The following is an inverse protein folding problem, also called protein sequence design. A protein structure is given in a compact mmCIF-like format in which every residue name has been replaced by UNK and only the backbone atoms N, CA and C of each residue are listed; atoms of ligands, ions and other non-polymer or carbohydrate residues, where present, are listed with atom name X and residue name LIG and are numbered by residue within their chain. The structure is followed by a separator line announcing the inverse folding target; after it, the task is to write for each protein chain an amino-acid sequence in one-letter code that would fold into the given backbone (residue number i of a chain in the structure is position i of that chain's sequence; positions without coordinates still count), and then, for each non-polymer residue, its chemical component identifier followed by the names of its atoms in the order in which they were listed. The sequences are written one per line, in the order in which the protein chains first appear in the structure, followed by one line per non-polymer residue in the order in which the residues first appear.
data_IF_746926181867
#
_entry.id   IF_746926181867
#
_cell.length_a   1.000
_cell.length_b   1.000
_cell.length_c   1.000
_cell.angle_alpha   90.00
_cell.angle_beta   90.00
_cell.angle_gamma   90.00
#
_symmetry.space_group_name_H-M   'P 1'
#
loop_
_entity.id
_entity.type
_entity.pdbx_description
1 polymer ?
#
# COMPACT_ATOMS: atom_id res chain seq x y z
N UNK A 1 1.88 8.68 -14.97
CA UNK A 1 2.44 8.43 -13.54
C UNK A 1 2.20 10.00 -13.58
N UNK A 2 0.67 10.81 -13.49
CA UNK A 2 0.40 12.01 -13.98
C UNK A 2 -0.03 13.10 -12.49
N UNK A 3 0.29 12.08 -11.42
CA UNK A 3 0.39 12.90 -10.07
C UNK A 3 1.28 13.88 -9.73
N UNK A 4 2.45 13.66 -10.17
CA UNK A 4 4.06 13.78 -9.43
C UNK A 4 4.35 14.73 -11.08
N UNK A 5 4.66 16.22 -10.91
CA UNK A 5 5.19 17.29 -11.36
C UNK A 5 6.79 17.24 -11.28
N UNK A 6 7.30 16.39 -10.79
CA UNK A 6 8.74 16.00 -10.71
C UNK A 6 9.30 14.84 -10.00
N UNK A 7 10.85 14.48 -9.37
CA UNK A 7 10.87 12.87 -8.95
C UNK A 7 10.15 13.01 -7.80
N UNK A 8 9.45 11.70 -7.07
CA UNK A 8 9.40 11.70 -6.13
C UNK A 8 10.18 11.51 -5.06
N UNK A 9 9.85 12.02 -3.65
CA UNK A 9 10.75 12.54 -2.66
C UNK A 9 11.04 11.28 -2.06
N UNK A 10 10.44 9.83 -2.13
CA UNK A 10 10.42 8.51 -1.71
C UNK A 10 9.62 7.62 -2.60
N UNK A 11 10.29 6.82 -3.35
CA UNK A 11 9.80 5.34 -4.08
C UNK A 11 9.96 4.31 -2.50
N UNK A 12 8.52 3.70 -2.37
CA UNK A 12 8.60 2.67 -0.88
C UNK A 12 7.75 1.86 -1.93
N UNK A 13 8.84 0.78 -1.88
CA UNK A 13 8.64 -0.61 -2.87
C UNK A 13 8.43 -1.61 -1.68
N UNK A 14 7.67 -1.93 -1.24
CA UNK A 14 7.25 -3.46 -0.32
C UNK A 14 6.32 -4.54 -1.22
N UNK A 15 6.52 -5.55 -0.22
CA UNK A 15 6.05 -6.86 -0.41
C UNK A 15 4.82 -7.05 0.57
N UNK A 16 4.02 -7.63 0.02
CA UNK A 16 2.51 -7.55 0.28
C UNK A 16 2.39 -8.71 2.20
N UNK A 17 2.47 -9.94 1.68
CA UNK A 17 2.67 -11.03 2.36
C UNK A 17 3.47 -11.07 3.45
N UNK A 18 3.05 -11.06 4.65
CA UNK A 18 4.59 -11.49 5.84
C UNK A 18 5.21 -10.15 5.78
N UNK A 19 4.88 -8.69 5.02
CA UNK A 19 6.00 -7.63 4.85
C UNK A 19 5.05 -6.05 5.71
N UNK A 20 4.06 -6.18 3.97
CA UNK A 20 2.79 -5.41 4.79
C UNK A 20 2.06 -5.38 5.34
N UNK A 21 1.51 -6.52 4.90
CA UNK A 21 0.49 -7.73 5.35
C UNK A 21 0.34 -8.48 6.51
N UNK A 22 0.17 -8.28 7.87
CA UNK A 22 0.17 -9.72 8.88
C UNK A 22 -0.88 -10.59 8.37
N UNK A 23 -0.92 -11.55 8.26
CA UNK A 23 -2.05 -12.74 8.13
C UNK A 23 -2.32 -13.21 9.44
N UNK A 24 -1.50 -12.87 10.72
CA UNK A 24 -1.91 -12.93 11.85
C UNK A 24 -2.64 -12.09 13.02
N UNK A 25 -2.37 -11.00 12.23
CA UNK A 25 -3.38 -9.64 12.78
C UNK A 25 -4.79 -9.70 12.07
N UNK A 26 -5.49 -10.17 13.01
CA UNK A 26 -7.30 -9.79 12.59
C UNK A 26 -7.52 -8.56 12.47
N UNK A 27 -7.10 -7.39 13.24
CA UNK A 27 -7.38 -6.21 13.48
C UNK A 27 -6.46 -5.49 12.56
N UNK A 28 -5.30 -6.05 11.50
CA UNK A 28 -4.65 -5.21 10.91
C UNK A 28 -4.49 -3.71 11.26
N UNK A 29 -3.53 -3.44 12.52
CA UNK A 29 -3.43 -2.79 13.57
C UNK A 29 -1.94 -1.88 12.92
N UNK A 30 -1.12 -2.95 12.67
CA UNK A 30 0.06 -2.10 11.67
C UNK A 30 -0.28 -1.90 10.51
N UNK A 31 -0.71 -2.48 9.79
CA UNK A 31 -1.27 -2.29 8.39
C UNK A 31 -2.32 -0.61 9.03
N UNK A 32 -3.23 -0.78 9.20
CA UNK A 32 -3.77 0.56 9.36
C UNK A 32 -3.00 2.07 9.96
N UNK A 33 -1.85 1.29 10.46
CA UNK A 33 -0.69 2.57 10.87
C UNK A 33 0.28 3.34 9.93
N UNK A 34 -0.12 1.96 9.22
CA UNK A 34 1.08 2.49 8.06
C UNK A 34 -0.04 3.76 6.88
N UNK A 35 -1.11 2.77 6.53
CA UNK A 35 -1.86 3.81 6.00
C UNK A 35 -2.02 4.89 6.28
N UNK A 36 -2.80 5.25 7.35
CA UNK A 36 -2.75 6.50 7.92
C UNK A 36 -1.18 7.77 7.78
N UNK A 37 -0.03 6.99 8.51
CA UNK A 37 1.04 8.02 8.05
C UNK A 37 1.50 8.03 6.34
N UNK A 38 1.25 6.93 4.99
CA UNK A 38 1.87 7.26 4.13
C UNK A 38 0.48 8.09 3.51
N UNK A 39 -1.21 8.05 4.20
CA UNK A 39 -1.72 9.25 2.95
C UNK A 39 -1.77 10.59 3.77
N UNK A 40 -1.14 10.87 5.36
CA UNK A 40 -0.82 11.82 5.46
C UNK A 40 0.28 12.47 5.44
N UNK A 41 1.23 11.81 5.06
CA UNK A 41 2.33 12.16 4.99
C UNK A 41 2.97 12.43 3.43
N UNK A 42 2.85 11.24 2.58
CA UNK A 42 3.98 10.99 1.70
C UNK A 42 3.02 10.45 0.40
N UNK A 43 1.54 10.37 0.55
CA UNK A 43 0.95 10.53 -1.02
C UNK A 43 0.82 11.27 -1.67
N UNK A 44 1.00 12.69 -1.22
CA UNK A 44 1.54 13.90 -2.34
C UNK A 44 2.68 13.80 -3.22
N UNK A 45 3.61 13.66 -2.57
CA UNK A 45 4.92 13.99 -3.58
C UNK A 45 5.67 12.57 -3.21
N UNK A 46 5.45 11.02 -2.64
CA UNK A 46 6.22 9.79 -2.72
C UNK A 46 5.24 8.93 -3.42
N UNK A 47 6.21 8.13 -4.05
CA UNK A 47 5.49 6.69 -4.86
C UNK A 47 5.33 5.33 -4.29
N UNK A 48 4.07 4.50 -3.75
CA UNK A 48 3.73 3.47 -3.56
C UNK A 48 4.25 2.34 -4.50
N UNK A 49 5.03 1.41 -4.05
CA UNK A 49 4.77 0.11 -5.70
C UNK A 49 4.87 -1.37 -4.26
N UNK A 50 3.90 -1.60 -4.96
CA UNK A 50 3.82 -3.30 -4.28
C UNK A 50 4.68 -4.20 -5.26
N UNK A 51 5.59 -5.15 -4.63
CA UNK A 51 5.81 -5.62 -5.44
C UNK A 51 5.84 -7.45 -4.77
N UNK A 52 5.04 -8.04 -4.98
CA UNK A 52 4.47 -9.46 -4.60
C UNK A 52 4.53 -10.24 -5.53
N UNK A 53 4.25 -11.48 -4.80
CA UNK A 53 5.04 -13.32 -5.56
C UNK A 53 2.86 -13.32 -6.24
N UNK A 54 2.02 -12.48 -5.75
CA UNK A 54 0.83 -12.88 -6.04
C UNK A 54 0.09 -11.92 -7.47
N UNK A 55 -0.53 -13.30 -8.26
CA UNK A 55 -0.72 -12.40 -9.92
C UNK A 55 -1.58 -11.09 -9.61
N UNK A 56 -1.92 -10.54 -10.41
CA UNK A 56 -2.70 -9.32 -10.26
C UNK A 56 -4.39 -9.18 -9.11
N UNK A 57 -4.93 -10.52 -10.45
CA UNK A 57 -6.31 -11.18 -9.77
C UNK A 57 -5.94 -11.97 -8.12
N UNK A 58 -4.68 -12.06 -7.56
CA UNK A 58 -4.99 -12.67 -6.34
C UNK A 58 -4.89 -11.35 -5.53
N UNK A 59 -3.84 -10.40 -5.92
CA UNK A 59 -3.52 -9.20 -5.55
C UNK A 59 -4.71 -8.56 -5.19
N UNK A 60 -5.89 -8.39 -6.34
CA UNK A 60 -7.29 -7.59 -5.92
C UNK A 60 -7.69 -7.97 -4.85
N UNK A 61 -7.84 -9.43 -5.33
CA UNK A 61 -8.50 -10.01 -4.13
C UNK A 61 -7.90 -10.36 -2.67
N UNK A 62 -7.11 -9.86 -2.50
CA UNK A 62 -6.41 -9.73 -1.13
C UNK A 62 -6.88 -7.84 -0.79
N UNK A 63 -6.73 -7.43 -1.85
CA UNK A 63 -7.28 -5.87 -1.71
C UNK A 63 -8.92 -5.80 -1.13
N UNK A 64 -9.66 -6.87 -1.10
CA UNK A 64 -11.15 -6.67 -0.86
C UNK A 64 -11.27 -7.30 0.80
N UNK A 65 -10.19 -8.09 1.15
CA UNK A 65 -10.09 -8.68 2.61
C UNK A 65 -9.51 -7.98 3.72
N UNK A 66 -8.55 -7.30 3.35
CA UNK A 66 -7.37 -6.53 4.06
C UNK A 66 -7.41 -4.97 3.41
N UNK A 67 -7.27 -3.72 4.59
CA UNK A 67 -7.41 -2.43 4.39
C UNK A 67 -6.01 -2.27 3.43
N UNK A 68 -5.86 -2.50 2.41
CA UNK A 68 -4.75 -2.26 1.65
C UNK A 68 -4.82 -0.83 1.04
N UNK A 69 -4.04 0.13 0.75
CA UNK A 69 -4.17 1.32 -0.33
C UNK A 69 -3.80 0.73 -1.42
N UNK A 70 -4.44 1.71 -2.08
CA UNK A 70 -4.18 1.66 -4.06
C UNK A 70 -2.65 2.04 -4.22
N UNK A 71 -1.91 1.18 -4.35
CA UNK A 71 -0.67 1.58 -4.59
C UNK A 71 -0.59 2.71 -6.00
N UNK A 72 0.91 3.19 -6.25
CA UNK A 72 0.47 4.12 -7.65
C UNK A 72 1.22 3.01 -8.75
N UNK A 73 2.21 1.81 -8.24
CA UNK A 73 2.52 0.96 -9.62
C UNK A 73 2.69 -0.58 -8.73
N UNK A 74 1.67 -1.47 -9.25
CA UNK A 74 2.32 -3.08 -9.02
C UNK A 74 2.92 -3.89 -10.02
N UNK A 75 4.48 -3.93 -8.96
CA UNK A 75 5.08 -5.34 -9.67
C UNK A 75 4.44 -6.36 -9.18
N UNK A 76 3.24 -7.37 -10.11
CA UNK A 76 3.05 -8.55 -9.45
C UNK A 76 3.86 -9.57 -9.85
N UNK A 77 3.76 -10.98 -9.78
CA UNK A 77 3.82 -12.28 -10.07
C UNK A 77 5.34 -12.05 -10.36
N UNK A 78 5.94 -11.86 -8.77
CA UNK A 78 7.44 -11.96 -9.07
C UNK A 78 8.34 -10.75 -9.80
N UNK A 79 7.70 -10.03 -10.45
CA UNK A 79 8.47 -8.98 -11.40
C UNK A 79 7.77 -9.55 -13.12
N UNK A 80 6.93 -10.45 -12.86
CA UNK A 80 6.82 -10.39 -14.35
C UNK A 80 5.78 -9.58 -15.12
N UNK A 81 4.99 -9.28 -14.54
CA UNK A 81 4.03 -8.09 -14.90
C UNK A 81 4.15 -7.41 -13.43
N UNK A 82 4.21 -5.74 -14.74
CA UNK A 82 4.01 -4.11 -14.56
C UNK A 82 2.84 -3.81 -14.48
N UNK A 83 2.47 -3.04 -13.41
CA UNK A 83 0.58 -2.26 -13.68
C UNK A 83 0.62 -1.12 -13.02
N UNK A 84 0.29 -0.09 -13.61
CA UNK A 84 -0.11 1.19 -13.39
C UNK A 84 -1.37 1.47 -12.55
N UNK A 85 -1.49 2.00 -11.35
CA UNK A 85 -2.72 1.81 -11.29
C UNK A 85 -3.31 3.42 -10.43
N UNK A 86 -3.91 4.02 -11.63
CA UNK A 86 -4.70 5.16 -11.66
C UNK A 86 -6.05 5.44 -11.50
N UNK A 87 -6.63 5.63 -12.41
CA UNK A 87 -8.41 5.37 -12.42
C UNK A 87 -8.57 4.40 -12.90
N UNK A 88 -7.82 3.60 -13.50
CA UNK A 88 -7.81 2.09 -14.83
C UNK A 88 -6.46 1.97 -14.33
N UNK A 89 -6.30 0.56 -13.91
CA UNK A 89 -4.98 -0.56 -13.86
C UNK A 89 -4.58 -0.62 -15.48
N UNK A 90 -3.33 -0.04 -15.72
CA UNK A 90 -2.60 -0.63 -17.21
C UNK A 90 -1.43 -1.15 -17.21
N UNK A 91 -1.74 -2.45 -17.92
CA UNK A 91 -0.33 -3.29 -18.05
C UNK A 91 1.18 -2.56 -18.64
N UNK A 92 2.62 -2.59 -18.17
CA UNK A 92 3.34 -2.29 -19.06
C UNK A 92 3.73 -3.33 -20.30
N UNK A 93 3.10 -3.06 -21.28
CA UNK A 93 3.28 -3.53 -22.41
C UNK A 93 4.76 -3.76 -22.96
N UNK A 94 5.37 -2.82 -22.43
CA UNK A 94 7.17 -2.62 -23.08
C UNK A 94 7.69 -3.70 -22.11
N UNK A 95 7.13 -3.82 -20.66
CA UNK A 95 8.09 -4.93 -19.93
C UNK A 95 7.75 -6.03 -20.45
N UNK A 96 6.34 -6.70 -20.87
CA UNK A 96 5.71 -7.96 -21.52
C UNK A 96 6.31 -7.80 -22.34
N UNK A 97 6.89 -7.35 -23.58
CA UNK A 97 7.72 -7.67 -24.58
C UNK A 97 8.86 -7.85 -24.43
N UNK A 98 9.89 -7.11 -23.40
CA UNK A 98 11.23 -7.51 -22.82
C UNK A 98 11.14 -9.01 -22.31
N UNK A 99 10.07 -9.01 -21.45
CA UNK A 99 10.06 -10.40 -20.87
C UNK A 99 10.19 -11.33 -21.89
N UNK A 100 9.52 -11.42 -23.06
CA UNK A 100 9.02 -12.57 -24.11
C UNK A 100 10.27 -12.41 -25.15
N UNK A 101 11.44 -12.10 -25.24
CA UNK A 101 12.62 -12.13 -25.14
C UNK A 101 12.97 -13.13 -24.83
N UNK A 102 13.75 -14.32 -25.56
CA UNK A 102 14.56 -15.58 -24.80
C UNK A 102 13.35 -16.45 -24.33
N UNK A 103 12.11 -16.24 -23.74
CA UNK A 103 11.05 -16.84 -23.06
C UNK A 103 9.91 -17.41 -23.91
N UNK A 104 10.36 -18.76 -23.66
CA UNK A 104 8.93 -19.87 -24.12
C UNK A 104 8.61 -21.31 -23.26
N UNK A 105 7.25 -20.19 -22.59
CA UNK A 105 6.61 -21.30 -21.86
C UNK A 105 6.63 -22.29 -22.17
N UNK A 106 5.86 -23.10 -23.37
CA UNK A 106 5.80 -24.51 -23.36
C UNK A 106 7.30 -25.22 -23.47
N UNK A 107 8.07 -24.90 -23.98
CA UNK A 107 9.70 -25.31 -23.49
C UNK A 107 10.11 -25.20 -22.08
N UNK A 108 9.29 -24.72 -20.98
CA UNK A 108 9.95 -24.54 -19.77
C UNK A 108 8.84 -25.86 -19.19
N UNK A 109 7.60 -25.97 -19.53
CA UNK A 109 6.71 -26.94 -19.05
C UNK A 109 7.01 -27.90 -19.40
N UNK A 110 7.81 -28.24 -20.62
CA UNK A 110 7.87 -29.93 -21.70
C UNK A 110 9.20 -30.19 -20.68
N UNK A 111 10.34 -29.54 -20.09
CA UNK A 111 11.21 -29.57 -19.83
C UNK A 111 11.35 -30.02 -17.90
N UNK A 112 9.97 -29.12 -17.81
CA UNK A 112 10.19 -29.22 -15.93
C UNK A 112 8.94 -30.39 -15.79
N UNK A 113 8.51 -30.83 -16.97
CA UNK A 113 7.38 -32.43 -16.66
C UNK A 113 8.55 -33.51 -16.57
N UNK A 114 9.69 -33.74 -16.75
CA UNK A 114 10.54 -34.52 -17.03
C UNK A 114 11.29 -34.66 -15.13
N UNK A 115 11.24 -33.55 -14.45
CA UNK A 115 11.36 -33.36 -13.13
C UNK A 115 10.34 -34.27 -12.14
N UNK A 116 10.34 -35.36 -11.66
CA UNK A 116 9.27 -35.86 -11.06
C UNK A 116 9.05 -35.19 -9.36
N UNK A 117 10.13 -34.24 -9.40
CA UNK A 117 9.92 -33.46 -7.72
C UNK A 117 9.33 -32.02 -7.92
N UNK A 118 9.02 -31.86 -9.26
CA UNK A 118 8.64 -30.73 -9.41
C UNK A 118 6.65 -31.06 -9.21
N UNK A 119 5.94 -30.81 -8.36
CA UNK A 119 4.86 -30.50 -8.74
C UNK A 119 4.06 -29.32 -8.86
N UNK A 120 3.66 -29.05 -10.42
CA UNK A 120 2.90 -28.19 -10.53
C UNK A 120 1.61 -27.11 -9.39
N UNK A 121 1.61 -25.94 -9.66
CA UNK A 121 1.06 -25.48 -8.65
C UNK A 121 -0.14 -25.14 -8.99
N UNK A 122 -1.22 -24.92 -8.35
CA UNK A 122 -3.17 -24.91 -9.59
C UNK A 122 -2.89 -24.08 -10.77
N UNK A 123 -3.54 -24.19 -11.65
CA UNK A 123 -3.98 -23.47 -13.09
C UNK A 123 -4.22 -21.50 -12.50
N UNK A 124 -4.43 -21.02 -11.40
CA UNK A 124 -4.52 -19.88 -10.96
C UNK A 124 -3.00 -19.47 -10.91
N UNK A 125 -2.01 -20.12 -10.66
CA UNK A 125 -0.66 -19.41 -10.29
C UNK A 125 0.36 -19.60 -11.51
N UNK A 126 -0.37 -20.10 -12.64
CA UNK A 126 0.54 -20.31 -14.02
C UNK A 126 0.13 -19.22 -15.01
N UNK A 127 0.95 -18.21 -15.32
CA UNK A 127 1.07 -16.96 -15.66
C UNK A 127 1.95 -17.03 -17.37
N UNK A 128 1.39 -16.44 -17.95
CA UNK A 128 2.43 -16.22 -19.60
C UNK A 128 3.54 -16.30 -19.04
N UNK A 129 4.35 -15.52 -18.30
CA UNK A 129 5.64 -14.92 -17.98
C UNK A 129 6.38 -16.19 -16.74
N UNK A 130 5.49 -16.94 -16.39
CA UNK A 130 5.45 -17.43 -14.62
C UNK A 130 4.90 -19.40 -14.45
N UNK A 131 6.34 -19.88 -14.46
CA UNK A 131 5.52 -21.39 -14.12
C UNK A 131 5.58 -22.04 -12.66
N UNK A 132 4.65 -22.12 -12.17
CA UNK A 132 5.42 -22.38 -10.88
C UNK A 132 4.85 -23.99 -10.17
N UNK A 133 5.63 -24.11 -9.29
CA UNK A 133 5.43 -25.35 -8.71
C UNK A 133 5.86 -25.40 -6.95
N UNK A 134 5.99 -27.08 -6.42
CA UNK A 134 5.90 -26.93 -4.97
C UNK A 134 7.26 -28.35 -4.92
N UNK A 135 8.12 -27.84 -4.56
CA UNK A 135 9.27 -28.63 -4.23
C UNK A 135 9.68 -28.21 -3.08
N UNK A 136 10.54 -29.66 -2.45
CA UNK A 136 11.45 -29.38 -1.46
C UNK A 136 12.93 -28.64 -1.28
N UNK A 137 13.53 -28.46 -0.66
CA UNK A 137 14.32 -27.45 -0.61
C UNK A 137 15.86 -27.85 -1.50
N UNK A 138 16.19 -29.06 -0.84
CA UNK A 138 17.16 -30.12 -1.35
C UNK A 138 17.02 -30.69 -2.51
N UNK A 139 15.83 -30.70 -3.41
CA UNK A 139 15.74 -30.88 -4.65
C UNK A 139 16.06 -29.60 -5.49
N UNK A 140 15.21 -28.79 -4.79
CA UNK A 140 14.81 -27.34 -5.16
C UNK A 140 16.55 -26.92 -5.58
N UNK A 141 17.52 -27.08 -4.63
CA UNK A 141 18.59 -26.84 -5.09
C UNK A 141 19.41 -27.58 -6.12
N UNK A 142 19.35 -28.56 -6.46
CA UNK A 142 19.77 -29.98 -7.27
C UNK A 142 19.36 -28.90 -9.08
N UNK A 143 18.03 -29.23 -9.00
CA UNK A 143 17.44 -28.34 -10.22
C UNK A 143 17.63 -26.94 -10.14
N UNK A 144 18.33 -26.56 -9.49
CA UNK A 144 18.61 -24.73 -9.62
C UNK A 144 20.18 -25.05 -10.88
N UNK A 145 20.80 -25.77 -10.25
CA UNK A 145 22.02 -26.08 -10.96
C UNK A 145 22.09 -26.73 -12.27
N UNK A 146 20.94 -27.50 -13.05
CA UNK A 146 20.62 -28.09 -14.09
C UNK A 146 19.97 -27.68 -15.15
N UNK A 147 18.77 -27.28 -14.64
CA UNK A 147 17.63 -26.45 -15.39
C UNK A 147 17.94 -25.22 -16.32
N UNK A 148 19.03 -24.60 -15.87
CA UNK A 148 19.25 -23.62 -16.40
C UNK A 148 19.77 -23.74 -17.73
N UNK A 149 20.87 -24.62 -17.46
CA UNK A 149 22.03 -25.17 -19.39
C UNK A 149 20.92 -25.67 -19.70
N UNK A 150 20.11 -26.46 -19.35
CA UNK A 150 18.88 -27.70 -20.57
C UNK A 150 18.03 -26.31 -21.52
N UNK A 151 17.60 -25.24 -20.80
CA UNK A 151 16.77 -24.64 -21.25
C UNK A 151 17.37 -23.63 -22.02
N UNK A 152 18.72 -23.07 -21.76
CA UNK A 152 19.86 -22.22 -22.64
C UNK A 152 20.16 -22.86 -23.66
N UNK A 153 20.03 -24.16 -23.85
CA UNK A 153 20.57 -25.33 -24.71
C UNK A 153 19.30 -24.90 -25.90
N UNK A 154 18.25 -24.83 -25.52
CA UNK A 154 16.76 -24.68 -25.93
C UNK A 154 16.59 -23.45 -26.52
N UNK A 155 17.63 -22.40 -25.96
CA UNK A 155 17.15 -21.03 -26.47
C UNK A 155 16.48 -20.13 -25.46
N UNK A 156 16.23 -20.95 -24.37
CA UNK A 156 15.23 -20.16 -23.26
C UNK A 156 16.09 -19.70 -22.12
N UNK A 157 15.86 -18.46 -22.00
CA UNK A 157 17.08 -17.76 -20.87
C UNK A 157 16.09 -17.86 -19.55
N UNK A 158 16.26 -18.18 -18.48
CA UNK A 158 15.27 -18.14 -17.31
C UNK A 158 15.99 -17.92 -15.74
N UNK A 159 15.01 -17.35 -15.08
CA UNK A 159 15.83 -16.99 -13.82
C UNK A 159 14.73 -17.95 -13.07
N UNK A 160 15.17 -18.87 -11.70
CA UNK A 160 13.95 -19.53 -10.93
C UNK A 160 14.28 -18.99 -9.56
N UNK A 161 13.33 -18.65 -9.11
CA UNK A 161 13.00 -18.67 -7.47
C UNK A 161 12.43 -19.35 -6.80
N UNK A 162 13.22 -19.59 -5.31
CA UNK A 162 13.16 -20.25 -4.22
C UNK A 162 12.00 -19.81 -3.08
N UNK A 163 11.18 -19.92 -2.84
CA UNK A 163 10.73 -19.30 -1.84
C UNK A 163 9.73 -19.55 -0.46
N UNK A 164 9.20 -19.14 0.39
CA UNK A 164 8.34 -19.81 1.73
C UNK A 164 8.29 -21.14 1.80
N UNK A 165 10.22 -21.79 1.78
CA UNK A 165 10.65 -23.09 2.12
C UNK A 165 9.63 -24.31 1.27
N UNK A 166 9.08 -23.64 0.19
CA UNK A 166 8.20 -25.33 -0.58
C UNK A 166 7.89 -24.39 -2.13
N UNK A 167 7.84 -22.78 -2.33
CA UNK A 167 7.52 -22.55 -3.68
C UNK A 167 8.59 -22.50 -4.48
N UNK A 168 8.56 -22.60 -5.77
CA UNK A 168 9.34 -22.63 -7.05
C UNK A 168 8.39 -22.05 -8.36
N UNK A 169 9.57 -21.06 -8.39
CA UNK A 169 8.93 -20.08 -9.69
C UNK A 169 9.83 -20.15 -10.78
N UNK A 170 9.37 -20.61 -11.99
CA UNK A 170 10.41 -20.09 -13.31
C UNK A 170 10.09 -19.24 -13.97
N UNK A 171 10.56 -18.16 -14.23
CA UNK A 171 10.68 -16.82 -14.59
C UNK A 171 11.45 -16.26 -15.67
N UNK A 172 11.15 -16.09 -16.81
CA UNK A 172 12.37 -15.37 -17.70
C UNK A 172 13.32 -14.90 -16.93
N UNK A 173 14.65 -14.85 -17.84
CA UNK A 173 15.92 -14.31 -16.94
C UNK A 173 16.29 -12.89 -16.72
N UNK A 174 15.35 -12.14 -17.26
CA UNK A 174 15.39 -10.52 -16.60
C UNK A 174 14.20 -10.55 -15.47
N UNK A 175 13.29 -11.32 -15.63
CA UNK A 175 12.40 -10.96 -14.32
C UNK A 175 12.57 -11.07 -13.11
N UNK A 176 11.99 -11.34 -12.23
CA UNK A 176 11.73 -11.31 -10.49
C UNK A 176 11.85 -9.84 -10.32
N UNK A 177 12.12 -9.96 -8.36
CA UNK A 177 11.50 -8.30 -7.86
C UNK A 177 12.12 -7.29 -8.53
N UNK A 178 13.87 -7.93 -8.17
CA UNK A 178 14.82 -7.13 -8.77
C UNK A 178 14.73 -6.55 -9.92
N UNK A 179 14.25 -7.29 -10.91
CA UNK A 179 14.75 -7.28 -12.28
C UNK A 179 13.33 -6.22 -12.72
N UNK A 180 12.31 -6.52 -12.38
CA UNK A 180 11.09 -5.63 -12.32
C UNK A 180 10.99 -4.16 -11.96
N UNK A 181 11.88 -3.99 -10.45
CA UNK A 181 12.03 -2.68 -9.73
C UNK A 181 13.28 -2.42 -10.75
N UNK A 182 14.27 -2.43 -11.22
CA UNK A 182 15.37 -2.37 -11.59
C UNK A 182 15.20 -1.17 -13.10
N UNK A 183 14.21 -2.63 -13.91
CA UNK A 183 12.89 -1.85 -15.49
C UNK A 183 12.61 -0.64 -14.73
N UNK A 184 11.81 -0.35 -13.88
CA UNK A 184 11.00 0.41 -13.27
C UNK A 184 11.72 2.30 -13.23
N UNK A 185 12.71 1.63 -12.36
CA UNK A 185 13.72 2.23 -12.10
C UNK A 185 14.21 3.21 -13.08
N UNK A 186 15.00 2.68 -13.93
CA UNK A 186 15.55 2.97 -15.39
C UNK A 186 14.16 4.09 -16.28
N UNK A 187 13.18 3.18 -15.93
CA UNK A 187 11.94 3.65 -16.77
C UNK A 187 11.63 5.42 -16.01
N UNK A 188 11.77 5.82 -14.60
CA UNK A 188 11.55 6.39 -14.17
C UNK A 188 12.78 7.69 -14.29
N UNK A 189 13.93 7.09 -14.27
CA UNK A 189 14.99 8.09 -14.69
C UNK A 189 14.99 8.71 -16.13
N UNK A 190 14.51 7.82 -17.43
CA UNK A 190 14.54 7.83 -18.49
C UNK A 190 13.51 9.17 -19.26
N UNK A 191 12.66 8.89 -17.55
CA UNK A 191 11.11 10.42 -17.51
C UNK A 191 11.55 11.70 -16.58
N UNK A 192 13.13 11.24 -16.07
CA UNK A 192 13.33 12.64 -15.49
C UNK A 192 12.99 13.12 -13.75
N UNK A 193 12.11 11.28 -13.44
CA UNK A 193 11.78 11.10 -12.17
C UNK A 193 12.67 10.23 -11.63
N UNK A 194 13.92 10.38 -11.26
CA UNK A 194 14.62 9.80 -10.48
C UNK A 194 14.77 10.37 -8.88
N UNK A 195 13.88 9.10 -8.10
CA UNK A 195 13.66 9.56 -6.70
C UNK A 195 15.66 9.30 -5.76
N UNK A 196 15.90 10.16 -4.90
CA UNK A 196 17.10 9.97 -4.20
C UNK A 196 16.90 9.46 -3.39
N UNK A 197 15.51 9.43 -2.90
CA UNK A 197 15.43 7.72 -1.87
C UNK A 197 14.18 6.63 -2.21
N UNK A 198 15.12 5.63 -1.93
CA UNK A 198 14.34 4.42 -1.89
C UNK A 198 14.50 3.62 -1.08
N UNK A 199 13.35 2.98 -0.51
CA UNK A 199 13.20 1.92 0.32
C UNK A 199 12.58 1.03 -0.38
N UNK A 200 13.27 -0.45 -0.31
CA UNK A 200 12.81 -1.63 -0.37
C UNK A 200 12.15 -2.10 1.06
N UNK A 201 11.47 -3.17 1.11
CA UNK A 201 10.84 -3.83 2.66
C UNK A 201 10.70 -5.22 1.95
N UNK A 202 10.69 -6.73 2.37
CA UNK A 202 10.88 -7.87 2.28
C UNK A 202 10.98 -8.61 3.46
N UNK A 203 10.44 -9.73 2.95
CA UNK A 203 10.71 -10.96 4.28
C UNK A 203 11.20 -12.27 3.39
N UNK A 204 10.95 -12.36 2.54
CA UNK A 204 11.40 -13.79 1.38
C UNK A 204 12.57 -13.65 0.96
N UNK A 205 12.57 -15.20 0.69
CA UNK A 205 13.82 -15.48 -0.85
C UNK A 205 13.41 -14.32 -2.19
N UNK A 206 12.25 -14.47 -2.25
CA UNK A 206 11.98 -13.78 -3.60
C UNK A 206 12.21 -12.45 -3.35
N UNK A 207 12.28 -12.01 -2.29
CA UNK A 207 12.67 -10.29 -2.12
C UNK A 207 14.38 -10.61 -2.32
N UNK A 208 15.15 -11.24 -1.98
CA UNK A 208 16.28 -10.79 -1.79
C UNK A 208 17.28 -10.05 -2.90
N UNK A 209 15.91 -10.27 -4.22
CA UNK A 209 16.83 -9.24 -5.42
C UNK A 209 16.96 -7.64 -5.18
N UNK A 210 15.44 -7.49 -4.70
CA UNK A 210 15.60 -6.03 -4.13
C UNK A 210 16.22 -5.46 -3.26
N UNK A 211 16.86 -6.14 -2.41
CA UNK A 211 18.25 -5.69 -1.98
C UNK A 211 19.39 -5.79 -2.38
N UNK A 212 19.44 -6.23 -3.48
CA UNK A 212 21.03 -5.51 -4.61
C UNK A 212 20.65 -4.37 -5.39
N UNK A 213 19.66 -3.41 -4.89
CA UNK A 213 19.54 -2.40 -5.85
C UNK A 213 20.39 -1.48 -4.89
N UNK A 214 21.70 -0.81 -5.69
CA UNK A 214 22.87 -0.16 -4.72
C UNK A 214 22.41 1.43 -4.10
N UNK A 215 21.16 1.89 -5.33
CA UNK A 215 21.05 3.04 -4.48
C UNK A 215 19.73 2.75 -3.39
N UNK A 216 19.30 1.76 -3.33
CA UNK A 216 18.38 1.76 -2.05
C UNK A 216 18.71 1.53 -0.66
N UNK A 217 18.23 1.88 0.39
CA UNK A 217 17.48 1.47 1.36
C UNK A 217 16.75 0.29 1.27
N UNK A 218 17.02 -0.76 2.43
CA UNK A 218 16.51 -1.73 2.40
C UNK A 218 16.02 -2.42 4.01
N UNK A 219 15.10 -2.48 4.28
CA UNK A 219 14.38 -3.46 5.30
C UNK A 219 13.93 -4.74 5.38
N UNK A 220 14.82 -5.58 6.39
CA UNK A 220 13.90 -6.74 6.55
C UNK A 220 13.39 -6.97 7.48
N UNK A 221 11.84 -7.32 7.07
CA UNK A 221 11.16 -7.30 8.76
C UNK A 221 11.33 -8.26 9.77
N UNK A 222 11.06 -7.95 11.11
CA UNK A 222 11.74 -8.86 11.94
C UNK A 222 10.97 -10.86 12.22
N UNK A 223 10.03 -10.32 11.33
CA UNK A 223 9.60 -12.16 11.20
C UNK A 223 10.01 -12.75 9.74
N UNK A 224 11.02 -11.74 8.93
CA UNK A 224 11.92 -12.63 7.61
C UNK A 224 11.97 -14.00 8.29
N UNK A 225 11.81 -14.40 6.91
CA UNK A 225 12.24 -15.98 6.59
C UNK A 225 13.46 -16.31 6.66
N UNK A 226 13.65 -17.67 6.73
CA UNK A 226 15.85 -18.05 7.17
C UNK A 226 16.31 -18.05 5.64
N UNK A 227 16.03 -17.79 4.87
CA UNK A 227 16.45 -18.08 3.08
C UNK A 227 16.98 -16.43 3.32
N UNK A 228 15.77 -15.38 3.43
CA UNK A 228 16.42 -14.04 3.09
C UNK A 228 17.87 -13.51 4.75
N UNK A 229 17.47 -14.17 5.96
CA UNK A 229 18.61 -13.85 6.77
C UNK A 229 19.37 -14.33 6.65
N UNK A 230 19.41 -15.33 5.75
CA UNK A 230 20.57 -16.60 5.53
C UNK A 230 21.74 -15.31 4.66
N UNK A 231 20.85 -14.99 3.18
CA UNK A 231 21.09 -14.19 2.43
C UNK A 231 21.74 -12.78 2.59
N UNK A 232 21.07 -12.13 4.14
CA UNK A 232 22.17 -11.28 4.57
C UNK A 232 23.01 -11.23 5.13
N UNK A 233 22.99 -12.64 5.63
CA UNK A 233 24.93 -12.76 6.15
C UNK A 233 25.79 -13.11 5.24
N UNK A 234 25.68 -13.68 4.27
CA UNK A 234 25.99 -13.66 3.04
C UNK A 234 26.66 -12.42 2.24
N UNK A 235 25.82 -11.39 1.92
CA UNK A 235 25.80 -10.92 1.12
C UNK A 235 25.66 -9.33 1.48
N UNK A 236 24.96 -9.11 2.52
CA UNK A 236 24.63 -8.11 3.10
C UNK A 236 24.87 -6.83 4.44
N UNK A 237 25.29 -8.38 5.13
CA UNK A 237 26.00 -8.09 6.24
C UNK A 237 26.44 -6.86 7.01
N UNK A 238 27.23 -6.46 5.98
CA UNK A 238 28.47 -5.42 6.20
C UNK A 238 27.25 -3.52 5.68
N UNK A 239 26.41 -3.88 5.14
CA UNK A 239 26.18 -2.68 4.57
C UNK A 239 24.95 -1.93 5.39
N UNK A 240 25.50 -0.67 5.18
CA UNK A 240 24.74 0.30 6.37
C UNK A 240 23.16 0.77 5.99
N UNK A 241 23.18 0.19 4.29
CA UNK A 241 22.06 0.64 3.79
C UNK A 241 20.62 -0.24 3.81
N UNK A 242 20.74 -1.56 4.17
CA UNK A 242 20.54 -2.36 4.83
C UNK A 242 20.58 -2.83 6.51
N UNK A 243 18.84 -2.80 6.82
CA UNK A 243 18.44 -3.05 8.40
C UNK A 243 17.57 -4.39 8.76
N UNK A 244 18.04 -5.00 9.69
CA UNK A 244 16.91 -6.16 10.05
C UNK A 244 16.39 -4.63 10.81
N UNK A 245 15.24 -4.99 11.15
CA UNK A 245 13.91 -4.40 11.83
C UNK A 245 14.01 -5.04 13.48
N UNK A 246 13.47 -4.90 14.10
CA UNK A 246 13.12 -5.26 15.53
C UNK A 246 11.51 -5.28 15.30
N UNK A 247 10.91 -4.74 14.48
CA UNK A 247 9.46 -4.77 14.40
C UNK A 247 9.22 -5.39 13.15
N UNK A 248 7.30 -5.99 13.19
CA UNK A 248 7.25 -7.22 12.08
C UNK A 248 6.16 -6.09 11.13
N UNK A 249 6.36 -7.32 10.32
CA UNK A 249 5.28 -6.19 9.03
C UNK A 249 5.41 -5.13 8.69
N UNK A 250 4.31 -4.20 8.48
CA UNK A 250 3.85 -2.73 8.20
C UNK A 250 4.92 -2.10 9.40
N UNK A 251 4.89 -2.23 10.81
CA UNK A 251 5.48 -1.66 11.65
C UNK A 251 6.90 -1.61 11.76
N UNK A 252 7.73 -3.15 11.01
CA UNK A 252 8.94 -2.45 10.48
C UNK A 252 9.20 -1.92 9.29
N UNK A 253 8.15 -1.49 8.61
CA UNK A 253 8.68 -0.75 7.69
C UNK A 253 8.75 0.57 8.29
N UNK A 254 8.01 1.25 9.42
CA UNK A 254 7.83 2.46 9.81
C UNK A 254 9.12 2.79 10.51
N UNK A 255 9.26 1.64 11.42
CA UNK A 255 10.94 1.43 12.17
C UNK A 255 12.22 2.26 10.64
N UNK A 256 11.81 1.46 9.65
CA UNK A 256 12.79 1.86 8.87
C UNK A 256 12.82 2.95 7.87
N UNK A 257 11.83 3.87 8.02
CA UNK A 257 11.86 5.01 7.76
C UNK A 257 12.20 6.29 9.08
N UNK A 258 11.82 5.90 9.48
CA UNK A 258 12.93 6.37 11.33
C UNK A 258 14.28 6.01 11.52
N UNK A 259 14.49 4.97 11.01
CA UNK A 259 16.39 4.68 10.89
C UNK A 259 16.45 5.40 10.19
N UNK A 260 16.37 5.24 8.87
CA UNK A 260 17.06 6.22 7.99
C UNK A 260 16.55 7.58 7.71
N UNK A 261 15.90 7.81 8.42
CA UNK A 261 15.47 9.44 8.29
C UNK A 261 14.59 9.61 6.97
N UNK A 262 14.14 9.04 6.25
CA UNK A 262 13.24 9.48 5.07
C UNK A 262 11.95 9.99 5.18
N UNK A 263 12.05 10.87 6.37
CA UNK A 263 10.97 11.08 6.49
C UNK A 263 9.87 11.50 7.68
N UNK A 264 8.48 11.52 7.91
CA UNK A 264 8.01 11.35 9.30
C UNK A 264 7.62 9.80 9.16
N UNK A 265 7.52 9.35 10.74
CA UNK A 265 7.78 8.11 10.87
C UNK A 265 6.71 7.69 12.43
N UNK A 266 5.86 8.56 12.21
CA UNK A 266 4.97 8.73 13.98
C UNK A 266 3.94 8.74 13.02
N UNK A 267 2.78 7.67 13.37
CA UNK A 267 1.41 7.63 12.96
C UNK A 267 0.55 8.20 13.03
N UNK A 268 0.03 9.03 12.13
CA UNK A 268 -1.46 9.78 12.93
C UNK A 268 -1.63 8.89 14.01
N UNK A 269 -2.76 7.81 13.59
CA UNK A 269 -3.05 6.94 14.70
C UNK A 269 -2.82 6.90 15.89
N UNK A 270 -1.49 6.89 16.16
CA UNK A 270 -1.03 6.70 17.78
C UNK A 270 -0.82 7.91 18.27
N UNK A 271 -1.17 8.97 17.70
CA UNK A 271 -1.77 10.32 18.49
C UNK A 271 -2.96 10.15 19.48
N UNK A 272 -2.76 9.52 21.19
CA UNK A 272 -3.72 9.79 21.94
C UNK A 272 -4.48 10.93 22.45
N UNK A 273 -3.84 12.00 22.35
CA UNK A 273 -4.66 13.49 22.83
C UNK A 273 -4.93 13.45 21.59
N UNK A 274 -6.17 13.39 21.86
CA UNK A 274 -7.81 13.94 21.42
C UNK A 274 -7.49 15.47 21.72
N UNK A 275 -7.04 15.91 22.46
CA UNK A 275 -7.12 17.54 23.13
C UNK A 275 -5.81 18.22 22.57
N UNK A 276 -5.12 17.70 21.66
CA UNK A 276 -4.24 18.45 20.73
C UNK A 276 -4.20 17.94 19.46
N UNK A 277 -4.86 17.93 18.34
CA UNK A 277 -5.13 17.38 17.53
C UNK A 277 -4.95 18.13 16.48
N UNK A 278 -4.03 19.05 16.54
CA UNK A 278 -3.54 20.12 15.32
C UNK A 278 -2.32 20.65 16.44
N UNK A 279 -1.23 19.84 15.95
CA UNK A 279 0.52 20.29 16.02
C UNK A 279 0.27 21.21 14.57
N UNK A 280 0.72 22.33 14.49
CA UNK A 280 0.76 23.26 13.78
C UNK A 280 1.48 22.95 11.97
N UNK A 281 0.68 22.66 11.39
CA UNK A 281 1.03 21.83 9.99
C UNK A 281 -0.24 22.35 9.14
N UNK A 282 -0.28 23.25 8.46
CA UNK A 282 -1.11 23.28 7.63
C UNK A 282 -0.94 22.29 6.04
N UNK A 283 -0.99 21.28 6.51
CA UNK A 283 -1.27 20.21 5.65
C UNK A 283 -2.69 20.03 4.99
N UNK A 284 -3.37 20.17 3.91
CA UNK A 284 -4.88 19.82 3.86
C UNK A 284 -4.75 17.70 4.43
N UNK A 285 -4.11 16.97 3.37
CA UNK A 285 -3.86 16.02 3.84
C UNK A 285 -3.92 15.23 5.02
N UNK A 286 -2.82 15.70 5.84
CA UNK A 286 -2.47 15.70 7.47
C UNK A 286 -4.21 16.08 8.31
N UNK A 287 -4.91 16.92 7.32
CA UNK A 287 -5.96 17.67 8.52
C UNK A 287 -7.28 16.43 8.04
N UNK A 288 -7.66 16.38 6.77
CA UNK A 288 -8.30 15.29 6.33
C UNK A 288 -8.43 13.74 7.31
N UNK A 289 -6.97 13.37 7.19
CA UNK A 289 -6.87 11.97 7.92
C UNK A 289 -7.17 12.14 9.55
N UNK A 290 -6.33 13.16 9.83
CA UNK A 290 -6.86 13.55 11.15
C UNK A 290 -8.18 13.85 11.49
N UNK A 291 -9.29 13.86 10.92
CA UNK A 291 -10.47 14.19 10.84
C UNK A 291 -11.26 12.52 11.14
N UNK A 292 -11.04 11.81 10.18
CA UNK A 292 -11.39 10.42 10.20
C UNK A 292 -10.81 9.76 10.85
N UNK A 293 -9.77 9.74 11.44
CA UNK A 293 -9.33 9.05 12.93
C UNK A 293 -9.33 9.33 14.17
N UNK A 294 -10.02 10.72 14.30
CA UNK A 294 -11.07 11.42 15.12
C UNK A 294 -12.54 10.66 15.01
N UNK A 295 -12.98 11.01 13.79
CA UNK A 295 -14.13 10.05 13.69
C UNK A 295 -14.17 8.95 13.63
N UNK A 296 -13.28 8.08 13.56
CA UNK A 296 -13.26 6.57 14.58
C UNK A 296 -12.99 6.36 15.87
N UNK A 297 -11.88 7.29 16.55
CA UNK A 297 -11.90 6.91 17.49
C UNK A 297 -13.52 7.20 18.53
N UNK A 298 -14.04 8.33 18.02
CA UNK A 298 -15.49 8.75 18.89
C UNK A 298 -16.32 7.70 18.39
N UNK A 299 -16.22 6.42 17.21
CA UNK A 299 -17.46 5.70 17.29
C UNK A 299 -17.29 4.68 17.55
N UNK A 300 -15.96 4.47 18.08
CA UNK A 300 -15.20 3.09 18.77
C UNK A 300 -15.59 3.56 20.49
N UNK A 301 -15.94 4.64 20.93
CA UNK A 301 -15.79 5.20 22.14
C UNK A 301 -14.65 5.06 22.91
N UNK A 302 -13.60 5.74 22.30
CA UNK A 302 -12.12 5.43 22.81
C UNK A 302 -11.81 6.95 23.18
N UNK A 303 -12.76 8.00 22.89
CA UNK A 303 -12.24 9.29 23.40
C UNK A 303 -13.63 9.40 24.58
N UNK A 304 -13.49 10.46 25.10
CA UNK A 304 -14.58 10.75 25.80
C UNK A 304 -15.90 11.45 25.28
N UNK A 305 -16.49 11.02 25.52
CA UNK A 305 -18.07 11.57 25.41
C UNK A 305 -18.46 13.04 25.50
N UNK A 306 -17.23 13.87 25.53
CA UNK A 306 -17.58 15.52 25.57
C UNK A 306 -17.82 16.44 24.47
N UNK A 307 -18.52 16.96 25.10
CA UNK A 307 -19.24 18.29 23.95
C UNK A 307 -17.89 19.22 23.62
N UNK A 308 -17.23 19.48 24.15
CA UNK A 308 -15.65 20.17 23.69
C UNK A 308 -15.12 19.37 22.53
N UNK A 309 -15.17 18.48 22.27
CA UNK A 309 -14.68 17.73 21.04
C UNK A 309 -16.06 18.20 19.40
N UNK A 310 -16.92 18.20 19.93
CA UNK A 310 -17.98 18.60 19.20
C UNK A 310 -18.27 20.24 18.63
N UNK A 311 -17.52 20.79 19.93
CA UNK A 311 -17.56 22.60 19.14
C UNK A 311 -16.06 22.91 18.70
N UNK A 312 -15.38 22.11 18.55
CA UNK A 312 -14.11 21.95 18.30
C UNK A 312 -14.23 21.78 16.97
N UNK A 313 -15.14 20.72 16.88
CA UNK A 313 -15.13 20.43 15.01
C UNK A 313 -16.38 21.67 14.24
N UNK A 314 -17.06 22.19 15.01
CA UNK A 314 -17.87 23.31 14.62
C UNK A 314 -16.53 24.53 14.42
N UNK A 315 -15.90 24.70 15.22
CA UNK A 315 -14.83 25.87 15.47
C UNK A 315 -14.05 25.40 13.65
N UNK A 316 -13.75 24.43 13.09
CA UNK A 316 -13.14 23.88 12.44
C UNK A 316 -13.89 24.01 10.92
N UNK A 317 -15.54 24.03 11.19
CA UNK A 317 -16.17 23.83 9.93
C UNK A 317 -16.62 25.54 9.64
N UNK A 318 -16.93 25.94 8.48
CA UNK A 318 -17.87 26.78 8.11
C UNK A 318 -19.25 27.06 8.90
N UNK A 319 -19.67 28.37 8.96
CA UNK A 319 -21.41 27.79 9.61
C UNK A 319 -22.23 28.10 8.42
N UNK A 320 -21.27 28.11 7.43
CA UNK A 320 -22.66 28.15 6.14
C UNK A 320 -21.75 26.95 5.00
N UNK A 321 -21.10 25.93 5.93
CA UNK A 321 -20.72 24.84 5.14
C UNK A 321 -21.57 23.65 4.83
N UNK A 322 -21.97 23.17 3.89
CA UNK A 322 -22.20 22.17 3.61
C UNK A 322 -22.04 21.01 3.43
N UNK A 323 -22.68 19.77 4.14
CA UNK A 323 -22.02 18.04 3.87
C UNK A 323 -23.39 17.42 2.56
N UNK A 324 -22.63 17.29 1.71
CA UNK A 324 -23.63 16.57 0.88
C UNK A 324 -23.18 15.01 0.96
N UNK A 325 -24.59 14.27 1.28
CA UNK A 325 -24.32 12.90 1.76
C UNK A 325 -24.67 12.35 0.42
N UNK A 326 -23.69 10.88 0.54
CA UNK A 326 -23.79 9.75 -0.61
C UNK A 326 -25.87 9.53 -1.11
N UNK A 327 -26.66 9.82 -0.30
CA UNK A 327 -27.89 9.39 -0.65
C UNK A 327 -28.65 11.01 -1.38
N UNK A 328 -27.84 11.52 -1.47
CA UNK A 328 -28.27 13.35 -2.42
C UNK A 328 -28.85 13.81 -1.01
N UNK A 329 -28.92 14.00 0.35
CA UNK A 329 -29.35 14.82 1.33
C UNK A 329 -28.47 15.47 1.53
N UNK A 330 -28.56 16.48 1.27
CA UNK A 330 -27.86 18.20 1.61
C UNK A 330 -28.31 18.78 2.95
N UNK A 331 -26.98 18.63 3.98
CA UNK A 331 -27.18 19.49 4.98
C UNK A 331 -25.97 20.44 5.54
N UNK A 332 -26.36 21.27 6.55
CA UNK A 332 -25.23 22.04 7.35
C UNK A 332 -24.29 21.18 7.95
N UNK A 333 -22.62 21.61 7.54
CA UNK A 333 -22.07 20.48 8.59
C UNK A 333 -22.16 20.23 10.17
N UNK A 334 -23.07 21.65 10.26
CA UNK A 334 -23.13 21.34 11.76
C UNK A 334 -24.02 20.73 12.30
N UNK A 335 -25.01 20.55 11.32
CA UNK A 335 -26.43 19.60 12.12
C UNK A 335 -25.49 18.00 11.97
N UNK A 336 -25.08 18.01 10.69
CA UNK A 336 -24.16 16.70 11.26
C UNK A 336 -23.25 16.27 12.14
N UNK A 337 -22.39 17.49 12.05
CA UNK A 337 -21.61 17.39 13.89
C UNK A 337 -22.53 16.99 15.20
N UNK A 338 -23.89 17.51 15.24
CA UNK A 338 -25.04 17.10 16.38
C UNK A 338 -25.25 16.36 15.92
N UNK A 339 -25.25 15.07 15.08
CA UNK A 339 -26.06 14.06 15.12
C UNK A 339 -25.25 13.19 15.39
N UNK A 340 -23.64 13.49 15.30
CA UNK A 340 -22.21 12.47 15.58
C UNK A 340 -22.74 11.90 17.28
N UNK A 341 -23.10 13.21 18.23
CA UNK A 341 -23.62 12.99 19.22
C UNK A 341 -24.51 11.43 19.81
N UNK A 342 -24.81 11.16 18.56
CA UNK A 342 -25.85 9.48 18.67
C UNK A 342 -24.50 8.87 18.40
N UNK A 343 -23.94 8.61 17.65
CA UNK A 343 -23.37 7.44 17.31
C UNK A 343 -21.91 7.14 18.37
N UNK A 344 -21.77 7.93 19.05
CA UNK A 344 -20.73 7.94 20.18
C UNK A 344 -20.82 6.29 20.42
N UNK A 345 -19.64 5.53 20.53
CA UNK A 345 -19.62 4.24 21.45
C UNK A 345 -20.10 3.39 20.34
N UNK A 346 -21.16 3.50 19.26
CA UNK A 346 -21.29 2.43 18.34
C UNK A 346 -20.79 1.19 18.30
N UNK A 347 -19.89 1.61 17.52
CA UNK A 347 -18.74 1.11 16.82
C UNK A 347 -17.60 -0.19 17.59
N UNK A 348 -18.17 0.28 19.37
CA UNK A 348 -16.75 -0.48 20.39
C UNK A 348 -17.06 -2.15 20.25
N UNK A 349 -18.58 -2.30 19.74
CA UNK A 349 -18.04 -3.77 19.82
C UNK A 349 -18.24 -4.59 18.02
N UNK A 350 -18.41 -3.65 17.03
CA UNK A 350 -18.72 -4.03 15.52
C UNK A 350 -17.20 -4.06 15.09
N UNK A 351 -16.16 -4.24 15.59
CA UNK A 351 -14.45 -4.00 14.74
C UNK A 351 -14.81 -2.61 13.49
N UNK A 352 -15.22 -1.72 14.58
CA UNK A 352 -14.83 0.19 13.57
C UNK A 352 -13.93 0.33 13.41
N UNK A 353 -13.58 0.61 11.82
CA UNK A 353 -12.03 0.94 11.37
C UNK A 353 -12.39 1.70 10.02
N UNK A 354 -11.34 2.81 9.86
CA UNK A 354 -11.81 3.88 9.00
C UNK A 354 -10.35 3.69 8.31
N UNK A 355 -9.91 4.00 7.31
CA UNK A 355 -8.99 4.35 6.18
C UNK A 355 -9.42 5.18 5.43
N UNK A 356 -8.60 6.26 5.00
CA UNK A 356 -8.39 6.88 3.47
C UNK A 356 -7.70 6.15 2.87
N UNK A 357 -7.67 6.50 1.35
CA UNK A 357 -6.74 5.93 0.48
C UNK A 357 -6.73 6.92 -0.72
N UNK A 358 -5.85 7.51 -1.62
CA UNK A 358 -5.49 8.06 -2.80
C UNK A 358 -6.06 9.23 -1.99
N UNK A 359 -5.28 10.22 -1.01
CA UNK A 359 -5.96 11.62 -0.63
C UNK A 359 -4.72 12.15 -1.21
N UNK A 360 -5.19 13.19 -2.28
CA UNK A 360 -4.67 14.32 -3.31
C UNK A 360 -5.22 15.51 -2.76
N UNK A 361 -4.45 16.58 -2.99
CA UNK A 361 -5.08 17.90 -2.26
C UNK A 361 -4.61 18.48 -3.94
N UNK A 362 -5.05 19.75 -4.35
CA UNK A 362 -4.54 20.58 -5.36
C UNK A 362 -5.56 22.13 -4.96
N UNK A 363 -4.31 23.20 -5.15
CA UNK A 363 -5.03 24.69 -4.91
C UNK A 363 -6.17 25.08 -6.14
N UNK A 364 -6.88 25.52 -5.24
CA UNK A 364 -8.23 26.79 -6.09
C UNK A 364 -7.37 27.67 -6.11
N UNK A 365 -7.27 28.21 -4.92
CA UNK A 365 -6.68 30.03 -4.54
C UNK A 365 -5.67 30.25 -3.68
N UNK A 366 -4.75 31.12 -3.65
CA UNK A 366 -4.07 30.99 -2.07
C UNK A 366 -4.27 30.54 -0.91
N UNK A 367 -5.25 30.41 -0.92
CA UNK A 367 -5.93 30.06 0.95
C UNK A 367 -6.89 28.99 0.71
N UNK A 368 -7.42 28.76 -0.61
CA UNK A 368 -8.13 27.24 -0.85
C UNK A 368 -7.70 26.41 -1.36
N UNK A 369 -7.83 25.14 -1.13
CA UNK A 369 -7.77 23.86 -1.62
C UNK A 369 -9.04 22.89 -1.37
N UNK A 370 -8.99 21.90 -2.80
CA UNK A 370 -9.76 21.12 -2.99
C UNK A 370 -9.16 19.69 -2.56
N UNK A 371 -8.93 18.57 -1.60
CA UNK A 371 -8.66 17.44 -1.30
C UNK A 371 -9.77 16.32 -2.03
N UNK A 372 -8.95 15.33 -2.07
CA UNK A 372 -10.00 14.14 -2.75
C UNK A 372 -9.13 12.85 -2.24
N UNK A 373 -10.12 12.15 -1.92
CA UNK A 373 -9.91 10.62 -1.29
C UNK A 373 -11.02 9.98 -1.54
N UNK A 374 -11.32 8.31 -1.20
CA UNK A 374 -11.59 7.56 -1.04
C UNK A 374 -11.45 7.04 0.63
N UNK A 375 -12.92 7.01 0.85
CA UNK A 375 -13.37 6.72 2.46
C UNK A 375 -13.67 5.43 2.50
N UNK A 376 -13.20 4.24 3.41
CA UNK A 376 -13.43 3.14 3.96
C UNK A 376 -13.84 3.18 5.12
N UNK A 377 -14.69 2.21 5.15
CA UNK A 377 -15.58 2.43 6.46
C UNK A 377 -15.98 0.76 7.03
N UNK A 378 -15.04 0.00 7.70
CA UNK A 378 -15.12 -1.47 7.99
C UNK A 378 -16.62 -1.08 9.23
N UNK A 379 -17.53 -2.09 9.24
CA UNK A 379 -18.24 -2.30 10.30
C UNK A 379 -18.99 -3.72 10.03
N UNK A 380 -19.10 -4.30 11.21
CA UNK A 380 -19.83 -5.79 11.07
C UNK A 380 -19.09 -6.72 10.06
N UNK A 381 -17.60 -6.48 9.99
CA UNK A 381 -17.16 -7.55 8.50
C UNK A 381 -17.36 -6.61 7.19
N UNK A 382 -18.17 -5.83 7.48
CA UNK A 382 -18.80 -5.44 5.88
C UNK A 382 -17.73 -3.90 5.38
N UNK A 383 -17.02 -4.05 4.68
CA UNK A 383 -16.64 -2.92 3.62
C UNK A 383 -17.44 -2.06 3.38
N UNK A 384 -17.61 -0.53 3.58
CA UNK A 384 -18.02 0.43 2.74
C UNK A 384 -17.70 1.24 2.29
N UNK A 385 -18.02 1.84 1.32
CA UNK A 385 -16.44 2.71 0.28
C UNK A 385 -17.11 3.69 -0.24
N UNK A 386 -17.22 5.20 0.08
CA UNK A 386 -17.67 6.50 -0.67
C UNK A 386 -16.28 7.18 -1.64
N UNK A 387 -16.30 7.88 -2.62
CA UNK A 387 -15.16 8.73 -3.08
C UNK A 387 -15.93 10.60 -2.66
N UNK A 388 -14.61 11.05 -2.02
CA UNK A 388 -15.00 11.84 -1.04
C UNK A 388 -14.50 13.18 -1.70
N UNK A 389 -14.93 14.53 -1.68
CA UNK A 389 -14.28 15.79 -1.98
C UNK A 389 -14.58 17.02 -0.99
N UNK A 390 -13.46 17.03 -0.83
CA UNK A 390 -13.32 18.61 0.58
C UNK A 390 -12.88 19.70 0.18
N UNK A 391 -13.36 20.84 0.46
CA UNK A 391 -12.75 22.26 0.24
C UNK A 391 -12.93 22.51 1.15
N UNK A 392 -11.17 22.93 1.79
CA UNK A 392 -10.42 23.53 2.81
C UNK A 392 -9.83 24.95 2.58
N UNK A 393 -10.43 25.90 3.46
CA UNK A 393 -9.91 27.11 3.40
C UNK A 393 -8.87 27.53 4.89
N UNK A 394 -8.20 28.55 4.59
CA UNK A 394 -6.98 28.51 5.20
C UNK A 394 -7.83 29.45 5.90
N UNK A 395 -8.17 29.62 7.33
CA UNK A 395 -8.69 31.26 8.52
C UNK A 395 -7.92 31.74 9.14
N UNK A 396 -6.58 32.76 8.27
CA UNK A 396 -5.84 33.96 8.30
C UNK A 396 -5.49 33.89 9.58
N UNK A 397 -6.14 34.37 10.65
CA UNK A 397 -6.53 34.74 11.83
C UNK A 397 -6.30 33.56 13.09
N UNK A 398 -6.38 32.07 12.59
CA UNK A 398 -6.30 30.98 13.40
C UNK A 398 -5.35 30.29 12.99
N UNK A 399 -4.60 30.50 11.78
CA UNK A 399 -3.57 29.73 11.10
C UNK A 399 -4.25 27.78 11.14
N UNK A 400 -5.32 28.03 10.79
CA UNK A 400 -6.27 26.71 10.77
C UNK A 400 -6.95 26.39 9.66
N UNK A 401 -7.28 25.18 9.10
CA UNK A 401 -7.83 24.97 7.81
C UNK A 401 -8.87 24.95 8.36
N UNK A 402 -10.38 25.53 7.52
CA UNK A 402 -11.69 25.29 7.94
C UNK A 402 -12.35 24.19 6.70
N UNK A 403 -13.45 23.58 6.72
CA UNK A 403 -14.31 22.22 5.61
C UNK A 403 -15.35 23.47 5.64
N UNK A 404 -15.23 24.07 4.38
CA UNK A 404 -16.09 24.76 3.74
C UNK A 404 -17.20 24.26 3.06
N UNK A 405 -17.01 22.80 2.45
CA UNK A 405 -17.81 21.84 1.88
C UNK A 405 -17.55 20.30 1.68
N UNK A 406 -18.28 19.59 2.11
CA UNK A 406 -17.85 18.23 1.98
C UNK A 406 -18.90 17.61 0.95
N UNK A 407 -18.37 16.36 -0.33
CA UNK A 407 -19.52 15.83 -1.21
C UNK A 407 -18.83 14.26 -0.98
N UNK A 408 -19.70 13.19 -0.39
CA UNK A 408 -19.22 12.47 -1.08
C UNK A 408 -20.52 11.42 -1.55
N UNK A 409 -19.74 10.28 -2.62
CA UNK A 409 -20.57 9.88 -3.59
C UNK A 409 -20.33 8.40 -3.31
N UNK A 410 -21.12 7.36 -3.24
CA UNK A 410 -20.70 6.09 -3.33
C UNK A 410 -20.36 5.57 -4.51
N UNK A 411 -19.08 4.52 -4.12
CA UNK A 411 -18.36 3.94 -5.23
C UNK A 411 -18.75 2.81 -5.76
N UNK A 412 -18.48 2.52 -6.97
CA UNK A 412 -19.65 1.83 -7.47
C UNK A 412 -19.59 -0.03 -6.90
N UNK A 413 -21.38 -0.55 -6.55
CA UNK A 413 -21.20 -1.33 -6.51
C UNK A 413 -21.22 -1.37 -4.38
N UNK A 414 -20.86 -0.47 -3.82
CA UNK A 414 -21.65 0.24 -2.69
C UNK A 414 -22.83 1.00 -2.47
N UNK A 415 -23.88 0.54 -2.91
CA UNK A 415 -25.45 0.89 -2.75
C UNK A 415 -25.84 0.79 -0.89
N UNK A 416 -25.93 1.25 -0.03
CA UNK A 416 -26.44 0.42 0.92
C UNK A 416 -28.10 0.49 1.20
N UNK A 417 -28.99 -0.75 2.15
CA UNK A 417 -29.99 -0.23 2.34
C UNK A 417 -30.11 0.42 3.49
N UNK A 418 -29.12 0.33 4.40
CA UNK A 418 -29.10 1.20 5.63
C UNK A 418 -28.13 2.55 5.45
N UNK A 419 -28.97 3.53 5.02
CA UNK A 419 -28.98 4.99 4.98
C UNK A 419 -28.34 5.49 6.14
N UNK A 420 -29.27 5.25 7.20
CA UNK A 420 -29.33 5.33 8.90
C UNK A 420 -27.54 5.97 9.35
N UNK A 421 -26.91 5.26 9.19
CA UNK A 421 -25.73 4.80 9.87
C UNK A 421 -24.28 5.56 9.51
N UNK A 422 -24.55 6.46 8.12
CA UNK A 422 -23.79 6.95 7.86
C UNK A 422 -23.98 8.49 7.68
N UNK A 423 -22.65 8.85 8.99
CA UNK A 423 -22.40 10.87 8.76
C UNK A 423 -21.73 11.23 7.96
N UNK A 424 -19.99 10.61 7.70
CA UNK A 424 -19.40 11.52 7.40
C UNK A 424 -18.22 10.63 6.46
#
# INVERSE_FOLDING_TARGET
MDRLDGPPRLILVADLDCTLVDHDDPENTHLLRFNALWEAHYRHDSLLVYSTGRSMLSYLNLGKKKPLLTPDIAITSVGSEIAYCGELVVFDDVWVARLSEMWNRDIVVEETSKFPQLEPQPERSQEQHKVSFYVEREHAVEIMKVLPGILMERGVDVKMVYSNDYAFDVLPGKSGKGGGLTYLLEKLENEGKQSSNILVCGDSGNDAELFNISQAYGVMVSNSHKELLQWHEENAKDNPNIILASERCAAGIIEALQRFNLGPSFSPRDVLDAEHFQEEVLDPAHEVVQFYLFYEKWRSGEVDKSDKYLQNLKSLSSPLGIFVHPSGVEKPIHEWIDDLKTLHGEGKEKQFHIWLDRVLFSHISSDTWIVKFDKHELSEGKVRSCSTRVLLSCQEEKQKLAWMHIHQSWLAGFCSDDQETWIF
#
